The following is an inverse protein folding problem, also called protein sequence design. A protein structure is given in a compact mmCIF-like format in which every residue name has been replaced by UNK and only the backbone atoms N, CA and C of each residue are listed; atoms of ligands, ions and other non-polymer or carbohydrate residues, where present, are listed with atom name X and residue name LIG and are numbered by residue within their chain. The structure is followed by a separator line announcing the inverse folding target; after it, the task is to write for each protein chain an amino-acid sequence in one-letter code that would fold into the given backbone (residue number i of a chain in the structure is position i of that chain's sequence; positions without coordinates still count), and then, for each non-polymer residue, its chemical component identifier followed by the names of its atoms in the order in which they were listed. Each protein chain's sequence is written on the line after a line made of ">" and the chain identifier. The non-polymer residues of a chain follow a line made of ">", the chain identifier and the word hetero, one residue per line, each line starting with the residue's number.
data_IF_588088565118
#
_entry.id   IF_588088565118
#
_cell.length_a   1.000
_cell.length_b   1.000
_cell.length_c   1.000
_cell.angle_alpha   90.00
_cell.angle_beta   90.00
_cell.angle_gamma   90.00
#
_symmetry.space_group_name_H-M   'P 1'
#
loop_
_entity.id
_entity.type
_entity.pdbx_description
1 polymer ?
#
# COMPACT_ATOMS: atom_id res chain seq x y z
N UNK A 1 28.88 -9.19 12.98
CA UNK A 1 27.52 -9.47 12.90
C UNK A 1 27.05 -8.25 12.43
N UNK A 2 26.45 -8.13 11.01
CA UNK A 2 25.40 -6.81 10.57
C UNK A 2 24.20 -7.44 11.11
N UNK A 3 23.73 -7.06 12.18
CA UNK A 3 21.93 -6.81 12.32
C UNK A 3 21.31 -6.77 10.95
N UNK A 4 20.72 -7.92 10.63
CA UNK A 4 19.51 -7.93 9.62
C UNK A 4 18.33 -7.03 9.73
N UNK A 5 18.39 -6.05 9.06
CA UNK A 5 17.43 -5.21 9.32
C UNK A 5 15.71 -5.85 8.59
N UNK A 6 15.12 -6.30 9.67
CA UNK A 6 13.77 -6.72 8.75
C UNK A 6 13.30 -5.07 8.36
N UNK A 7 12.91 -4.37 7.25
CA UNK A 7 11.97 -3.97 6.97
C UNK A 7 10.86 -3.84 6.92
N UNK A 8 9.86 -2.59 7.88
CA UNK A 8 8.08 -2.67 7.49
C UNK A 8 7.83 -2.13 6.22
N UNK A 9 7.24 -2.41 5.47
CA UNK A 9 7.07 -1.52 4.28
C UNK A 9 5.10 -1.95 4.36
N UNK A 10 4.71 -0.60 4.09
CA UNK A 10 3.40 -0.22 3.64
C UNK A 10 3.07 0.04 2.22
N UNK A 11 2.44 -0.52 1.41
CA UNK A 11 2.14 -0.46 0.20
C UNK A 11 0.75 -0.22 0.23
N UNK A 12 0.66 0.86 -0.99
CA UNK A 12 -0.99 1.58 -1.07
C UNK A 12 -0.50 2.30 -2.32
N UNK A 13 -1.93 2.25 -3.38
CA UNK A 13 -2.24 2.73 -3.90
C UNK A 13 -3.65 3.85 -4.26
N UNK A 14 -3.49 4.26 -5.33
CA UNK A 14 -5.61 5.20 -5.96
C UNK A 14 -6.11 4.35 -6.21
N UNK A 15 -5.73 3.61 -7.49
CA UNK A 15 -6.56 2.53 -8.07
C UNK A 15 -7.09 1.28 -7.17
N UNK A 16 -6.86 0.97 -6.28
CA UNK A 16 -7.80 0.37 -5.15
C UNK A 16 -7.10 -0.89 -4.94
N UNK A 17 -7.89 -1.64 -3.98
CA UNK A 17 -7.03 -3.00 -2.99
C UNK A 17 -7.11 -4.21 -4.23
N UNK A 18 -7.69 -4.18 -4.64
CA UNK A 18 -7.99 -5.39 -5.87
C UNK A 18 -7.36 -4.54 -7.01
N UNK A 19 -6.47 -3.19 -7.40
CA UNK A 19 -5.55 -3.38 -8.50
C UNK A 19 -4.61 -4.58 -8.69
N UNK A 20 -4.26 -4.91 -10.26
CA UNK A 20 -3.77 -5.68 -10.59
C UNK A 20 -2.18 -5.50 -9.85
N UNK A 21 -1.53 -4.11 -10.17
CA UNK A 21 -0.16 -3.40 -10.06
C UNK A 21 -0.22 -3.67 -8.26
N UNK A 22 -1.02 -3.46 -7.52
CA UNK A 22 -1.05 -3.53 -6.19
C UNK A 22 -0.50 -4.92 -6.06
N UNK A 23 -1.54 -5.73 -6.35
CA UNK A 23 -0.29 -7.33 -6.12
C UNK A 23 1.07 -7.56 -6.93
N UNK A 24 0.84 -7.12 -8.02
CA UNK A 24 2.27 -7.41 -8.35
C UNK A 24 3.38 -6.67 -7.53
N UNK A 25 3.27 -4.98 -7.74
CA UNK A 25 4.53 -4.41 -6.40
C UNK A 25 4.52 -5.46 -4.99
N UNK A 26 3.31 -5.88 -4.54
CA UNK A 26 3.37 -6.63 -3.37
C UNK A 26 4.31 -8.01 -3.59
N UNK A 27 3.82 -8.98 -4.72
CA UNK A 27 4.76 -9.68 -4.76
C UNK A 27 6.16 -9.60 -5.34
N UNK A 28 6.62 -8.46 -6.18
CA UNK A 28 8.11 -7.94 -5.89
C UNK A 28 8.91 -7.56 -4.27
N UNK A 29 7.91 -7.40 -3.90
CA UNK A 29 8.43 -6.99 -2.55
C UNK A 29 8.73 -7.70 -1.39
N UNK A 30 8.48 -9.57 -1.88
CA UNK A 30 8.30 -10.06 -0.69
C UNK A 30 9.92 -10.82 -0.57
N UNK A 31 10.19 -11.00 0.62
CA UNK A 31 11.60 -11.74 1.05
C UNK A 31 12.32 -10.29 1.80
N UNK A 32 11.90 -8.90 1.35
CA UNK A 32 12.48 -7.98 1.58
C UNK A 32 12.45 -7.25 2.99
N UNK A 33 11.11 -7.79 3.76
CA UNK A 33 10.46 -7.17 5.05
C UNK A 33 8.99 -7.80 4.97
N UNK A 34 8.86 -7.61 6.54
CA UNK A 34 7.28 -7.15 6.50
C UNK A 34 6.30 -6.60 6.05
N UNK A 35 5.75 -6.75 4.71
CA UNK A 35 4.65 -5.98 4.09
C UNK A 35 2.96 -5.84 4.71
N UNK A 36 2.61 -5.07 4.31
CA UNK A 36 1.51 -4.56 5.01
C UNK A 36 0.59 -3.60 3.24
N UNK A 37 -0.83 -4.60 3.39
CA UNK A 37 -0.97 -3.55 2.02
C UNK A 37 -2.29 -2.74 2.43
N UNK A 38 -2.47 -1.47 2.50
CA UNK A 38 -3.54 -0.43 2.80
C UNK A 38 -4.27 0.32 1.73
N UNK A 39 -5.06 -0.32 0.90
CA UNK A 39 -5.55 0.96 -0.21
C UNK A 39 -7.14 1.18 0.03
N UNK A 40 -7.76 2.01 -0.63
CA UNK A 40 -9.23 2.19 -1.00
C UNK A 40 -9.63 0.66 -1.36
N UNK A 41 -11.20 0.70 -1.08
CA UNK A 41 -11.86 -0.78 -1.67
C UNK A 41 -12.59 -0.09 -2.89
N UNK A 42 -11.90 1.00 -3.31
CA UNK A 42 -12.11 1.19 -4.95
C UNK A 42 -11.40 2.16 -6.00
N UNK A 43 -11.81 2.48 -6.61
CA UNK A 43 -10.66 3.19 -7.85
C UNK A 43 -10.81 4.51 -7.08
N UNK A 44 -10.23 5.91 -7.04
CA UNK A 44 -9.64 7.24 -6.49
C UNK A 44 -8.60 7.77 -7.12
N UNK A 45 -8.67 7.35 -9.03
CA UNK A 45 -7.51 7.61 -9.26
C UNK A 45 -7.91 9.16 -9.98
N UNK A 46 -6.91 9.82 -9.83
CA UNK A 46 -6.95 11.55 -10.40
C UNK A 46 -7.93 12.28 -9.06
N UNK A 47 -8.39 11.59 -8.58
CA UNK A 47 -8.98 12.34 -7.08
C UNK A 47 -7.63 13.26 -6.16
N UNK A 48 -6.45 13.46 -6.87
CA UNK A 48 -6.15 14.25 -5.78
C UNK A 48 -5.53 13.95 -4.95
N UNK A 49 -5.20 15.03 -3.31
CA UNK A 49 -4.79 14.68 -2.16
C UNK A 49 -5.79 15.09 -1.71
N UNK A 50 -7.37 14.20 -1.97
CA UNK A 50 -8.16 14.27 -1.03
C UNK A 50 -8.12 13.82 0.53
N UNK A 51 -8.61 14.42 1.31
CA UNK A 51 -8.57 13.79 2.55
C UNK A 51 -10.27 13.66 3.05
N UNK A 52 -10.74 12.62 4.13
CA UNK A 52 -11.51 12.72 5.07
C UNK A 52 -11.54 13.43 5.92
N UNK A 53 -12.03 14.61 5.84
CA UNK A 53 -11.88 15.60 7.15
C UNK A 53 -13.48 15.90 7.58
N UNK A 54 -14.32 15.39 7.77
CA UNK A 54 -15.85 15.51 8.01
C UNK A 54 -16.39 14.43 8.93
N UNK A 55 -16.06 13.10 8.96
CA UNK A 55 -16.57 11.89 9.14
C UNK A 55 -15.11 11.27 9.49
N UNK A 56 -15.57 10.17 10.24
CA UNK A 56 -14.15 8.88 10.72
C UNK A 56 -14.02 8.00 8.87
N UNK A 57 -13.33 7.33 9.13
CA UNK A 57 -12.91 6.56 7.90
C UNK A 57 -13.30 4.86 8.50
#
# INVERSE_FOLDING_TARGET
>A
MTEERVYHILVTNDDGVQAPGLLALKKALEGLGKITVFAPDHNWSVAGHNKTMHKPL
#
